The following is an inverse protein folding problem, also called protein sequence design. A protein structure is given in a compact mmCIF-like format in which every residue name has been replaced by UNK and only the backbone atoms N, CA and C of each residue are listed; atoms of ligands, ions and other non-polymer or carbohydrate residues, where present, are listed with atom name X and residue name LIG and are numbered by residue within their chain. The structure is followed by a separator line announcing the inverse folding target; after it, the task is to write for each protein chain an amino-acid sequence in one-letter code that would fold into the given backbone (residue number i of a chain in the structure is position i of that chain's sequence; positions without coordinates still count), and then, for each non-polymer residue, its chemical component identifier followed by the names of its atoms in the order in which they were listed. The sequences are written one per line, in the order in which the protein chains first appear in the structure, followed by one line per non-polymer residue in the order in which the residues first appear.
data_IF_180075716910
#
_entry.id   IF_180075716910
#
_cell.length_a   1.000
_cell.length_b   1.000
_cell.length_c   1.000
_cell.angle_alpha   90.00
_cell.angle_beta   90.00
_cell.angle_gamma   90.00
#
_symmetry.space_group_name_H-M   'P 1'
#
loop_
_entity.id
_entity.type
_entity.pdbx_description
1 polymer ?
#
# COMPACT_ATOMS: atom_id res chain seq x y z
N UNK A 1 7.98 16.87 6.10
CA UNK A 1 7.16 16.46 5.12
C UNK A 1 7.20 14.90 5.19
N UNK A 2 6.40 14.12 5.43
CA UNK A 2 6.41 12.74 5.44
C UNK A 2 7.00 11.52 4.42
N UNK A 3 8.23 11.93 4.46
CA UNK A 3 8.86 10.95 3.26
C UNK A 3 10.05 10.30 4.13
N UNK A 4 9.53 9.86 5.55
CA UNK A 4 10.95 9.32 6.10
C UNK A 4 10.08 9.03 7.50
N UNK A 5 10.12 7.08 8.24
CA UNK A 5 11.11 6.90 8.15
C UNK A 5 10.81 6.00 6.77
N UNK A 6 9.95 5.33 6.34
CA UNK A 6 9.44 4.77 5.08
C UNK A 6 9.69 5.83 3.95
N UNK A 7 10.91 4.89 2.84
CA UNK A 7 11.19 5.79 1.44
C UNK A 7 9.64 5.53 0.26
N UNK A 8 9.45 6.52 0.00
CA UNK A 8 8.83 6.66 -1.25
C UNK A 8 9.20 5.87 -2.24
N UNK A 9 7.93 5.02 -2.82
CA UNK A 9 8.27 4.53 -4.20
C UNK A 9 8.87 5.68 -5.69
N UNK A 10 9.27 5.02 -6.16
CA UNK A 10 9.75 5.69 -7.63
C UNK A 10 8.37 5.72 -8.95
N UNK A 11 7.98 6.86 -8.91
CA UNK A 11 6.79 7.04 -9.64
C UNK A 11 7.19 5.98 -11.31
N UNK A 12 6.74 5.12 -11.83
CA UNK A 12 6.70 4.38 -13.08
C UNK A 12 6.71 5.14 -14.01
N UNK A 13 7.49 5.21 -14.97
CA UNK A 13 8.29 5.70 -16.40
C UNK A 13 9.04 7.40 -16.30
N UNK A 14 9.39 7.38 -14.84
CA UNK A 14 10.07 8.48 -14.75
C UNK A 14 12.00 8.15 -14.94
N UNK A 15 12.55 9.09 -15.07
CA UNK A 15 14.38 8.95 -15.47
C UNK A 15 15.36 7.57 -14.45
N UNK A 16 14.46 7.62 -13.26
CA UNK A 16 14.85 6.99 -12.40
C UNK A 16 14.37 5.50 -11.45
N UNK A 17 13.07 5.09 -12.47
CA UNK A 17 12.12 3.92 -12.17
C UNK A 17 12.87 3.14 -12.87
N UNK A 18 12.81 2.08 -11.91
CA UNK A 18 12.95 0.27 -13.09
C UNK A 18 12.16 0.22 -14.22
N UNK A 19 11.02 1.14 -14.36
CA UNK A 19 10.12 0.84 -15.45
C UNK A 19 10.47 1.85 -16.79
N UNK A 20 11.68 2.95 -16.49
CA UNK A 20 11.91 4.23 -17.18
C UNK A 20 12.31 3.59 -18.93
N UNK A 21 12.26 2.63 -19.21
CA UNK A 21 12.40 2.07 -20.54
C UNK A 21 10.75 1.78 -21.17
N UNK A 22 9.86 1.14 -20.36
CA UNK A 22 8.79 0.82 -20.59
C UNK A 22 7.65 1.68 -21.75
N UNK A 23 7.45 1.23 -22.62
CA UNK A 23 6.80 1.96 -24.11
C UNK A 23 5.06 1.60 -23.83
N UNK A 24 4.96 1.17 -23.40
CA UNK A 24 3.29 0.66 -22.98
C UNK A 24 2.53 1.55 -21.92
N UNK A 25 1.95 2.61 -22.85
CA UNK A 25 0.90 3.47 -22.09
C UNK A 25 0.33 3.33 -21.34
N UNK A 26 -0.60 2.30 -21.05
CA UNK A 26 -1.50 1.52 -20.42
C UNK A 26 -1.19 0.80 -19.24
N UNK A 27 -0.04 -0.10 -19.28
CA UNK A 27 0.41 -0.49 -18.14
C UNK A 27 1.43 0.47 -17.74
N UNK A 28 2.23 2.02 -18.34
CA UNK A 28 2.53 2.59 -17.36
C UNK A 28 1.56 3.41 -16.52
N UNK A 29 0.71 4.00 -16.94
CA UNK A 29 -0.65 4.29 -16.27
C UNK A 29 -1.55 3.30 -14.81
N UNK A 30 -1.80 2.37 -14.88
CA UNK A 30 -1.78 1.37 -14.34
C UNK A 30 -0.78 1.43 -12.89
N UNK A 31 0.87 1.29 -13.58
CA UNK A 31 1.74 1.44 -12.66
C UNK A 31 1.80 2.65 -11.86
N UNK A 32 1.87 3.27 -12.52
CA UNK A 32 1.65 5.00 -11.49
C UNK A 32 0.85 5.12 -10.34
N UNK A 33 -0.94 4.58 -11.05
CA UNK A 33 -2.10 4.71 -9.94
C UNK A 33 -1.55 3.86 -9.08
N UNK A 34 -0.92 2.85 -9.18
CA UNK A 34 -0.83 1.95 -7.99
C UNK A 34 0.45 2.29 -6.86
N UNK A 35 1.66 3.26 -7.69
CA UNK A 35 2.45 3.88 -6.83
C UNK A 35 1.93 5.01 -6.23
N UNK A 36 1.43 5.94 -7.05
CA UNK A 36 0.49 6.89 -6.37
C UNK A 36 -0.37 6.22 -4.49
N UNK A 37 -1.19 5.41 -4.80
CA UNK A 37 -1.82 4.97 -3.73
C UNK A 37 -1.04 4.48 -2.54
N UNK A 38 0.05 3.79 -2.91
CA UNK A 38 1.53 3.13 -2.07
C UNK A 38 1.76 4.53 -1.27
N UNK A 39 2.23 5.12 -2.37
CA UNK A 39 3.36 6.43 -1.99
C UNK A 39 1.79 7.44 -0.62
N UNK A 40 0.68 7.39 -0.79
CA UNK A 40 -0.56 7.66 0.31
C UNK A 40 -0.24 7.32 0.82
N UNK A 41 -0.57 6.22 1.14
CA UNK A 41 -0.35 4.91 2.68
C UNK A 41 0.96 5.11 3.41
N UNK A 42 2.06 5.25 2.31
CA UNK A 42 3.38 4.97 2.97
C UNK A 42 3.92 6.83 3.46
N UNK A 43 2.38 7.81 3.35
CA UNK A 43 3.03 8.94 4.04
C UNK A 43 2.58 9.04 4.86
N UNK A 44 0.94 8.38 4.58
CA UNK A 44 0.28 8.32 6.34
C UNK A 44 0.69 7.42 7.71
N UNK A 45 1.58 6.27 6.69
CA UNK A 45 2.01 5.81 7.77
C UNK A 45 3.59 6.35 8.44
N UNK A 46 4.38 6.95 7.41
CA UNK A 46 4.87 7.95 7.91
C UNK A 46 4.69 9.23 8.89
N UNK A 47 3.60 9.87 8.60
CA UNK A 47 2.91 11.05 9.29
C UNK A 47 2.54 10.27 11.24
N UNK A 48 1.76 8.89 11.26
CA UNK A 48 1.74 7.92 12.19
C UNK A 48 3.12 7.88 13.07
N UNK A 49 3.81 7.29 12.35
CA UNK A 49 5.56 7.14 12.74
C UNK A 49 5.63 8.20 13.89
N UNK A 50 5.63 9.45 12.96
CA UNK A 50 6.66 10.89 13.47
C UNK A 50 5.46 11.57 14.64
N UNK A 51 4.06 11.10 14.53
CA UNK A 51 3.67 11.93 15.74
C UNK A 51 3.75 11.35 17.30
N UNK A 52 4.34 9.77 17.18
CA UNK A 52 4.71 9.80 18.44
C UNK A 52 5.54 10.71 19.42
N UNK A 53 6.39 11.59 19.69
CA UNK A 53 6.70 12.61 20.51
C UNK A 53 5.27 13.94 20.76
N UNK A 54 4.28 14.05 19.86
CA UNK A 54 3.59 14.78 19.86
C UNK A 54 1.72 13.91 20.67
N UNK A 55 1.68 13.03 21.33
CA UNK A 55 0.58 12.34 22.32
C UNK A 55 1.08 12.91 23.40
N UNK A 56 0.58 13.47 24.53
CA UNK A 56 0.68 14.16 25.72
C UNK A 56 -0.67 13.99 26.26
N UNK A 57 -1.81 14.32 25.63
CA UNK A 57 -3.17 14.29 26.23
C UNK A 57 -4.20 13.06 26.26
N UNK A 58 -5.23 12.85 26.82
CA UNK A 58 -6.67 11.40 26.16
C UNK A 58 -6.96 11.99 24.87
N UNK A 59 -6.94 13.21 24.60
CA UNK A 59 -7.44 13.95 23.52
C UNK A 59 -6.46 13.39 21.99
N UNK A 60 -5.20 13.84 22.76
CA UNK A 60 -4.28 13.18 21.12
C UNK A 60 -4.46 12.04 21.15
N UNK A 61 -4.05 10.89 22.30
CA UNK A 61 -4.13 9.68 21.86
C UNK A 61 -5.42 9.20 21.20
N UNK A 62 -6.83 9.60 21.55
CA UNK A 62 -7.98 9.41 20.65
C UNK A 62 -7.83 9.92 19.00
N UNK A 63 -7.23 10.99 18.82
CA UNK A 63 -7.01 11.34 17.74
C UNK A 63 -6.15 11.05 16.82
N UNK A 64 -4.89 10.06 17.33
CA UNK A 64 -4.01 9.50 16.87
C UNK A 64 -4.69 7.66 16.62
N UNK A 65 -5.07 7.57 17.70
CA UNK A 65 -6.09 6.10 17.71
C UNK A 65 -6.97 6.18 16.09
N UNK A 66 -7.51 7.14 16.03
CA UNK A 66 -8.54 7.39 15.23
C UNK A 66 -7.82 7.73 13.33
N UNK A 67 -6.78 8.18 13.53
CA UNK A 67 -6.26 8.35 12.49
C UNK A 67 -5.81 6.98 12.04
N UNK A 68 -5.00 6.20 12.59
CA UNK A 68 -4.51 5.16 12.48
C UNK A 68 -5.30 4.20 12.20
N UNK A 69 -6.54 3.97 12.74
CA UNK A 69 -7.99 3.26 12.08
C UNK A 69 -7.87 3.45 10.69
N UNK A 70 -8.34 5.13 10.69
CA UNK A 70 -8.32 5.13 9.44
C UNK A 70 -7.49 4.79 8.27
N UNK A 71 -6.53 5.04 8.34
CA UNK A 71 -4.95 4.17 7.58
C UNK A 71 -5.08 2.56 7.50
N UNK A 72 -5.66 2.72 8.39
CA UNK A 72 -5.61 0.97 8.53
C UNK A 72 -6.88 0.45 7.25
N UNK A 73 -8.49 0.92 7.64
CA UNK A 73 -9.45 0.64 6.43
C UNK A 73 -9.14 0.90 5.29
N UNK A 74 -8.17 2.26 4.82
CA UNK A 74 -7.78 2.07 3.57
C UNK A 74 -6.79 0.83 3.29
N UNK A 75 -5.92 0.26 4.11
CA UNK A 75 -4.77 -0.29 3.69
C UNK A 75 -5.86 -1.81 3.20
N UNK A 76 -6.48 -2.27 4.05
CA UNK A 76 -7.56 -3.07 4.07
C UNK A 76 -8.19 -3.10 3.05
N UNK A 77 -9.05 -1.97 2.62
CA UNK A 77 -9.97 -1.48 1.56
C UNK A 77 -9.26 -1.82 -0.06
N UNK A 78 -7.55 -1.51 -0.10
CA UNK A 78 -7.22 -1.26 -1.02
C UNK A 78 -6.27 -2.82 -1.46
N UNK A 79 -5.59 -3.41 -0.47
CA UNK A 79 -5.56 -4.41 -0.75
C UNK A 79 -6.44 -5.76 -1.18
N UNK A 80 -7.58 -5.44 -0.15
CA UNK A 80 -8.83 -6.47 -0.74
C UNK A 80 -9.04 -5.96 -2.39
N UNK A 81 -9.35 -5.30 -2.54
CA UNK A 81 -9.53 -4.13 -4.30
C UNK A 81 -8.61 -5.17 -5.20
N UNK A 82 -7.09 -5.06 -4.63
CA UNK A 82 -6.51 -5.70 -5.70
C UNK A 82 -6.43 -7.20 -5.37
N UNK A 83 -6.82 -8.08 -4.38
CA UNK A 83 -6.58 -9.81 -4.38
C UNK A 83 -7.79 -9.67 -5.24
N UNK A 84 -8.87 -8.99 -4.74
CA UNK A 84 -10.12 -9.71 -5.17
C UNK A 84 -10.76 -9.12 -6.60
N UNK A 85 -10.22 -8.48 -7.53
CA UNK A 85 -10.22 -7.53 -8.53
C UNK A 85 -8.80 -7.62 -9.65
N UNK A 86 -7.93 -6.73 -8.87
CA UNK A 86 -6.84 -6.35 -9.85
C UNK A 86 -6.08 -7.54 -10.25
N UNK A 87 -5.72 -8.29 -8.88
CA UNK A 87 -4.60 -9.35 -9.38
C UNK A 87 -5.33 -10.50 -10.20
N UNK A 88 -6.46 -10.86 -10.19
CA UNK A 88 -7.61 -12.20 -10.69
C UNK A 88 -7.07 -11.66 -12.48
N UNK A 89 -7.54 -10.01 -12.23
CA UNK A 89 -7.99 -9.53 -13.92
C UNK A 89 -6.25 -9.55 -14.37
N UNK A 90 -5.02 -9.14 -13.84
CA UNK A 90 -4.06 -8.68 -14.29
C UNK A 90 -3.25 -10.63 -14.32
N UNK A 91 -3.53 -11.70 -13.77
CA UNK A 91 -3.32 -12.81 -13.79
C UNK A 91 -4.42 -13.48 -15.49
N UNK A 92 -5.52 -13.31 -15.51
CA UNK A 92 -5.92 -13.53 -16.83
C UNK A 92 -5.64 -13.17 -18.10
N UNK A 93 -5.14 -11.91 -18.22
CA UNK A 93 -4.60 -11.58 -19.08
C UNK A 93 -3.62 -11.25 -19.34
N UNK A 94 -2.50 -12.37 -18.37
CA UNK A 94 -1.32 -13.08 -18.72
C UNK A 94 -1.73 -14.11 -19.56
N UNK A 95 -2.39 -15.11 -18.88
CA UNK A 95 -2.88 -16.11 -19.74
C UNK A 95 -3.04 -16.42 -21.14
N UNK A 96 -3.88 -15.59 -21.40
CA UNK A 96 -4.14 -14.97 -22.49
C UNK A 96 -3.34 -14.63 -23.59
N UNK A 97 -2.24 -14.42 -23.41
CA UNK A 97 -0.50 -14.32 -23.89
C UNK A 97 0.14 -15.32 -23.82
N UNK A 98 -0.11 -16.60 -23.03
CA UNK A 98 0.28 -17.89 -22.70
C UNK A 98 0.99 -17.59 -21.36
N UNK A 99 1.23 -17.04 -20.83
CA UNK A 99 1.63 -16.91 -19.08
C UNK A 99 1.08 -18.02 -18.29
N UNK A 100 1.75 -19.17 -17.84
CA UNK A 100 1.33 -20.23 -17.00
C UNK A 100 1.17 -20.04 -15.57
N UNK A 101 1.90 -19.31 -14.76
CA UNK A 101 2.12 -18.91 -13.56
C UNK A 101 1.74 -17.43 -13.48
N UNK A 102 0.82 -17.52 -11.90
CA UNK A 102 0.36 -16.34 -11.55
C UNK A 102 1.80 -14.89 -11.75
N UNK A 103 1.36 -13.70 -12.74
CA UNK A 103 1.76 -12.73 -12.23
C UNK A 103 2.10 -11.63 -11.29
N UNK A 104 0.99 -12.09 -10.52
CA UNK A 104 0.81 -11.48 -9.02
C UNK A 104 0.58 -12.28 -7.79
N UNK A 105 1.63 -13.69 -8.09
CA UNK A 105 1.65 -14.58 -6.94
C UNK A 105 2.45 -13.75 -5.75
N UNK A 106 3.63 -13.23 -6.16
CA UNK A 106 4.30 -12.88 -5.21
C UNK A 106 3.83 -11.68 -4.29
N UNK A 107 2.86 -10.49 -5.30
CA UNK A 107 2.42 -9.73 -4.05
C UNK A 107 1.55 -10.23 -3.23
N UNK A 108 0.60 -10.88 -3.80
CA UNK A 108 -0.11 -11.86 -2.76
C UNK A 108 0.25 -12.48 -1.30
N UNK A 109 1.93 -13.00 -1.64
CA UNK A 109 2.43 -13.51 -0.80
C UNK A 109 3.26 -12.07 0.27
N UNK A 110 3.24 -11.05 -0.72
CA UNK A 110 3.77 -10.04 0.06
C UNK A 110 2.49 -9.74 1.25
N UNK A 111 1.62 -9.24 0.50
CA UNK A 111 0.13 -9.47 1.60
C UNK A 111 0.19 -10.36 2.51
N UNK A 112 0.01 -11.19 2.85
CA UNK A 112 0.09 -12.50 3.16
C UNK A 112 0.72 -12.47 4.51
N UNK A 113 2.23 -11.77 4.06
CA UNK A 113 3.74 -11.60 5.47
C UNK A 113 3.21 -10.25 5.81
N UNK A 114 2.38 -9.39 5.33
CA UNK A 114 2.17 -7.84 6.63
C UNK A 114 0.76 -8.13 6.96
N UNK A 115 -0.08 -9.17 6.88
CA UNK A 115 -1.28 -9.39 7.48
C UNK A 115 -1.04 -9.44 9.02
N UNK A 116 -0.33 -10.26 9.45
CA UNK A 116 -0.90 -10.81 10.88
C UNK A 116 0.33 -9.62 11.91
N UNK A 117 1.10 -8.69 11.56
CA UNK A 117 1.38 -7.31 11.98
C UNK A 117 0.40 -6.25 12.33
N UNK A 118 -0.11 -6.57 10.92
CA UNK A 118 -1.26 -5.46 10.25
C UNK A 118 -2.75 -5.32 11.26
N UNK A 119 -3.16 -7.19 11.51
CA UNK A 119 -4.10 -7.16 12.65
C UNK A 119 -3.74 -6.84 13.51
N UNK A 120 -2.63 -7.45 14.58
CA UNK A 120 -2.93 -6.94 15.79
C UNK A 120 -2.34 -5.89 16.16
N UNK A 121 -1.60 -4.83 14.81
CA UNK A 121 -2.01 -3.28 15.14
C UNK A 121 -3.44 -2.47 15.55
N UNK A 122 -4.42 -3.49 14.54
CA UNK A 122 -5.66 -2.94 14.50
C UNK A 122 -6.52 -3.78 15.22
N UNK A 123 -6.40 -4.39 15.75
CA UNK A 123 -6.91 -5.10 17.25
C UNK A 123 -6.49 -3.83 18.61
N UNK A 124 -5.24 -3.73 18.58
CA UNK A 124 -4.58 -2.87 19.68
C UNK A 124 -5.08 -1.48 19.54
N UNK A 125 -5.50 -1.30 18.48
CA UNK A 125 -6.43 0.31 18.75
C UNK A 125 -8.01 0.13 18.89
N UNK A 126 -8.53 -0.79 18.07
CA UNK A 126 -9.57 -0.68 18.61
C UNK A 126 -9.81 -1.19 20.49
N UNK A 127 -8.93 -1.52 21.32
CA UNK A 127 -8.84 -1.69 22.49
C UNK A 127 -8.56 -0.56 23.24
N UNK A 128 -7.71 0.64 22.60
CA UNK A 128 -7.54 1.56 23.53
C UNK A 128 -8.09 2.94 23.36
#
# INVERSE_FOLDING_TARGET
WAHQPFSLLPIPGQPRAPTHQSSNPSILYIARDIANVHNALLRDLNAIYLQHSSVYTPTDISDLTFYIKAWGDAVQHHHHGEETVLFPTYDAMAEEVGEKDSVMGRNVEQHRLFEPGFVKMMEYIEEV
#
